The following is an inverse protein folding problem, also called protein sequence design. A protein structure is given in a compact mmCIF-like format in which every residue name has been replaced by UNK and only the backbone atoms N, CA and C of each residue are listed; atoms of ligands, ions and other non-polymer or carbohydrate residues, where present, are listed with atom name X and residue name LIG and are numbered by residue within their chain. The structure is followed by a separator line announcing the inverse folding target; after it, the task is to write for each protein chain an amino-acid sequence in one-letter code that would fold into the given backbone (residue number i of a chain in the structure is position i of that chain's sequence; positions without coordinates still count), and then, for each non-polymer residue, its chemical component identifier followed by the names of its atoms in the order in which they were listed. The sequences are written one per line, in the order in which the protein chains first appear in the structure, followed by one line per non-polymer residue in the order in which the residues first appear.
data_IF_467417761940
#
_entry.id   IF_467417761940
#
_cell.length_a   1.000
_cell.length_b   1.000
_cell.length_c   1.000
_cell.angle_alpha   90.00
_cell.angle_beta   90.00
_cell.angle_gamma   90.00
#
_symmetry.space_group_name_H-M   'P 1'
#
loop_
_entity.id
_entity.type
_entity.pdbx_description
1 polymer ?
#
# COMPACT_ATOMS: atom_id res chain seq x y z
N UNK A 1 22.66 9.58 -5.64
CA UNK A 1 21.54 8.70 -5.11
C UNK A 1 20.97 10.42 -4.62
N UNK A 2 19.68 10.44 -4.93
CA UNK A 2 19.00 11.66 -4.88
C UNK A 2 17.86 11.33 -3.42
N UNK A 3 18.21 12.00 -2.43
CA UNK A 3 17.55 11.94 -0.74
C UNK A 3 16.24 12.83 -0.90
N UNK A 4 15.16 12.56 -0.68
CA UNK A 4 13.64 12.90 -0.63
C UNK A 4 13.45 13.03 0.54
N UNK A 5 11.97 13.59 0.96
CA UNK A 5 11.26 13.14 2.33
C UNK A 5 10.46 12.56 1.63
N UNK A 6 9.80 11.35 2.45
CA UNK A 6 8.41 10.38 2.60
C UNK A 6 8.18 10.40 3.76
N UNK A 7 6.48 10.16 3.72
CA UNK A 7 5.88 9.97 5.08
C UNK A 7 5.48 8.49 4.97
N UNK A 8 5.58 7.86 6.15
CA UNK A 8 4.71 6.59 6.59
C UNK A 8 3.09 7.02 6.45
N UNK A 9 2.43 5.77 5.95
CA UNK A 9 1.16 6.33 5.71
C UNK A 9 0.68 4.39 5.91
N UNK A 10 -0.75 4.61 6.80
CA UNK A 10 -1.64 3.79 7.07
C UNK A 10 -1.52 3.06 5.33
N UNK A 11 -1.69 1.65 5.11
CA UNK A 11 -2.34 1.07 3.54
C UNK A 11 -4.14 0.85 3.85
N UNK A 12 -4.65 1.01 5.16
CA UNK A 12 -6.00 0.88 5.68
C UNK A 12 -5.77 2.16 6.31
N UNK A 13 -6.98 2.86 5.96
CA UNK A 13 -8.02 4.20 6.84
C UNK A 13 -9.06 4.39 5.82
N UNK A 14 -9.68 4.67 7.10
CA UNK A 14 -11.44 4.57 6.65
C UNK A 14 -12.26 5.19 7.58
N UNK A 15 -12.84 5.68 7.13
CA UNK A 15 -14.46 6.33 8.31
C UNK A 15 -15.45 5.45 8.09
N UNK A 16 -16.16 4.54 8.92
CA UNK A 16 -16.93 4.24 9.42
C UNK A 16 -18.27 4.57 9.53
N UNK A 17 -19.43 4.51 8.30
CA UNK A 17 -20.26 5.61 8.84
C UNK A 17 -21.97 4.17 8.75
N UNK A 18 -22.57 5.23 9.21
CA UNK A 18 -24.03 4.41 9.95
C UNK A 18 -24.63 3.91 8.71
N UNK A 19 -24.89 3.04 8.68
CA UNK A 19 -25.90 1.97 7.61
C UNK A 19 -27.36 2.49 7.70
N UNK A 20 -28.39 3.00 9.14
CA UNK A 20 -29.26 2.34 9.10
C UNK A 20 -29.39 3.81 10.29
N UNK A 21 -30.61 4.89 10.33
CA UNK A 21 -30.87 5.43 11.18
C UNK A 21 -30.96 5.19 12.90
N UNK A 22 -30.73 5.52 13.80
CA UNK A 22 -30.84 5.33 15.04
C UNK A 22 -30.15 6.07 15.94
N UNK A 23 -30.41 6.49 17.61
CA UNK A 23 -29.65 6.98 18.29
C UNK A 23 -28.70 6.03 18.91
N UNK A 24 -27.76 6.88 19.18
CA UNK A 24 -26.45 5.87 19.51
C UNK A 24 -26.43 5.90 20.95
N UNK A 25 -26.48 4.17 21.30
CA UNK A 25 -26.22 3.61 22.37
C UNK A 25 -25.35 3.61 23.29
N UNK A 26 -24.28 3.29 22.87
CA UNK A 26 -22.98 2.81 23.45
C UNK A 26 -21.80 3.22 22.34
N UNK A 27 -20.72 3.64 22.98
CA UNK A 27 -19.37 3.45 22.49
C UNK A 27 -18.17 2.76 23.18
N UNK A 28 -18.01 1.63 23.22
CA UNK A 28 -17.21 0.72 24.04
C UNK A 28 -15.60 1.71 23.77
N UNK A 29 -15.26 2.43 22.55
CA UNK A 29 -13.97 2.58 22.65
C UNK A 29 -13.97 4.34 22.28
N UNK A 30 -13.12 4.79 22.59
CA UNK A 30 -12.84 6.39 22.39
C UNK A 30 -11.40 6.38 21.40
N UNK A 31 -11.26 7.38 20.80
CA UNK A 31 -10.52 7.93 20.13
C UNK A 31 -8.62 7.49 20.75
N UNK A 32 -7.56 7.43 20.10
CA UNK A 32 -6.62 6.61 20.79
C UNK A 32 -6.64 4.99 21.23
N UNK A 33 -7.68 4.74 21.41
CA UNK A 33 -8.12 3.13 21.62
C UNK A 33 -7.62 2.38 20.56
N UNK A 34 -7.21 0.88 21.06
CA UNK A 34 -6.58 0.01 19.20
C UNK A 34 -7.85 -0.97 19.36
N UNK A 35 -8.57 -1.57 18.68
CA UNK A 35 -9.42 -2.08 18.31
C UNK A 35 -8.74 -3.67 17.38
N UNK A 36 -9.60 -4.74 17.63
CA UNK A 36 -9.06 -5.73 16.44
C UNK A 36 -10.62 -5.71 15.11
N UNK A 37 -9.95 -6.38 13.69
CA UNK A 37 -11.40 -6.74 13.25
C UNK A 37 -12.38 -7.48 13.93
N UNK A 38 -13.54 -6.14 13.87
CA UNK A 38 -15.16 -7.19 14.17
C UNK A 38 -15.38 -7.07 15.74
N UNK A 39 -14.67 -5.75 16.38
CA UNK A 39 -14.73 -5.29 17.41
C UNK A 39 -15.97 -4.34 17.19
N UNK A 40 -16.79 -4.61 18.43
CA UNK A 40 -18.08 -3.67 18.34
C UNK A 40 -17.66 -2.11 18.66
N UNK A 41 -17.84 -1.49 17.46
CA UNK A 41 -17.18 0.26 17.92
C UNK A 41 -18.24 1.32 18.14
N UNK A 42 -19.57 0.94 17.25
CA UNK A 42 -20.83 1.69 18.22
C UNK A 42 -22.11 0.65 17.71
N UNK A 43 -22.81 0.73 18.82
CA UNK A 43 -24.22 0.70 19.11
C UNK A 43 -25.59 1.52 19.22
N UNK A 44 -26.25 1.13 17.79
CA UNK A 44 -27.20 2.19 18.02
C UNK A 44 -28.36 1.30 18.49
N UNK A 45 -29.20 2.20 19.12
CA UNK A 45 -30.61 1.26 19.46
C UNK A 45 -30.90 0.99 18.49
N UNK A 46 -31.93 -0.41 19.45
CA UNK A 46 -31.91 -1.23 18.13
C UNK A 46 -33.94 -1.90 18.63
N UNK A 47 -34.78 -1.39 19.32
CA UNK A 47 -35.32 -1.22 19.54
C UNK A 47 -36.90 -1.54 18.70
N UNK A 48 -37.06 -0.65 17.69
CA UNK A 48 -37.27 -0.72 16.73
C UNK A 48 -37.10 -1.93 15.90
N UNK A 49 -35.72 -2.10 15.03
CA UNK A 49 -35.86 -2.97 14.06
C UNK A 49 -35.62 -4.46 15.06
N UNK A 50 -35.39 -5.02 16.45
CA UNK A 50 -36.04 -5.91 17.29
C UNK A 50 -37.19 -6.05 17.13
N UNK A 51 -38.47 -5.35 16.97
CA UNK A 51 -39.23 -5.56 16.75
C UNK A 51 -40.21 -5.81 15.75
N UNK A 52 -39.26 -5.05 14.63
CA UNK A 52 -39.47 -5.81 13.16
C UNK A 52 -38.87 -6.99 13.14
N UNK A 53 -37.90 -7.33 13.63
CA UNK A 53 -37.61 -8.95 13.57
C UNK A 53 -38.69 -10.04 14.34
N UNK A 54 -39.12 -9.24 15.53
CA UNK A 54 -40.10 -10.28 16.06
C UNK A 54 -41.57 -10.50 15.21
N UNK A 55 -41.41 -9.58 14.37
CA UNK A 55 -42.88 -9.06 13.57
C UNK A 55 -42.75 -10.32 12.19
N UNK A 56 -41.43 -10.13 11.92
CA UNK A 56 -41.77 -11.35 10.62
C UNK A 56 -41.27 -12.52 10.93
N UNK A 57 -40.50 -12.73 12.23
CA UNK A 57 -41.16 -14.11 12.82
C UNK A 57 -41.88 -14.51 12.87
N UNK A 58 -42.98 -13.74 13.37
CA UNK A 58 -44.00 -14.64 13.55
C UNK A 58 -44.93 -14.67 12.21
N UNK A 59 -44.51 -14.23 11.43
CA UNK A 59 -45.47 -13.77 10.02
C UNK A 59 -44.47 -15.02 9.12
N UNK A 60 -43.86 -15.54 9.23
CA UNK A 60 -42.91 -16.99 8.89
C UNK A 60 -42.87 -18.06 9.29
N UNK A 61 -43.33 -18.02 10.80
CA UNK A 61 -44.25 -19.27 11.56
C UNK A 61 -45.77 -19.09 11.24
N UNK A 62 -46.73 -18.61 10.75
CA UNK A 62 -47.98 -18.46 10.43
C UNK A 62 -47.54 -18.87 8.78
N UNK A 63 -46.50 -18.24 8.07
CA UNK A 63 -46.92 -18.96 6.66
C UNK A 63 -46.01 -20.72 6.95
N UNK A 64 -45.10 -20.81 7.15
CA UNK A 64 -44.54 -22.07 7.76
C UNK A 64 -46.00 -23.18 8.16
N UNK A 65 -46.51 -22.83 9.28
CA UNK A 65 -47.85 -23.84 9.40
C UNK A 65 -48.46 -24.19 8.50
N UNK A 66 -48.84 -22.87 7.43
CA UNK A 66 -50.41 -22.48 6.38
C UNK A 66 -49.19 -24.16 5.29
N UNK A 67 -48.08 -23.66 5.34
CA UNK A 67 -47.53 -24.25 4.14
C UNK A 67 -47.36 -25.85 4.59
N UNK A 68 -47.28 -26.25 6.09
CA UNK A 68 -47.50 -27.81 6.49
C UNK A 68 -48.68 -28.38 6.32
N UNK A 69 -49.74 -27.40 6.48
CA UNK A 69 -51.17 -28.19 6.53
C UNK A 69 -51.44 -28.33 4.75
N UNK A 70 -51.33 -27.23 3.75
CA UNK A 70 -51.19 -27.23 2.68
C UNK A 70 -50.52 -29.31 2.04
N UNK A 71 -49.37 -28.91 2.39
CA UNK A 71 -48.88 -30.05 1.77
C UNK A 71 -48.49 -31.44 2.73
N UNK A 72 -49.80 -31.02 3.40
CA UNK A 72 -50.47 -32.38 4.04
C UNK A 72 -51.67 -32.44 3.27
N UNK A 73 -52.47 -32.00 3.50
CA UNK A 73 -53.78 -31.94 2.17
C UNK A 73 -53.27 -32.51 0.86
N UNK A 74 -51.98 -31.90 0.20
CA UNK A 74 -52.10 -32.59 -1.15
C UNK A 74 -51.58 -34.16 -0.78
N UNK A 75 -50.57 -34.06 0.14
CA UNK A 75 -50.31 -35.65 -0.20
C UNK A 75 -51.53 -36.66 0.05
N UNK A 76 -52.21 -36.15 1.19
CA UNK A 76 -54.02 -36.88 0.83
C UNK A 76 -54.51 -36.86 -0.22
N UNK A 77 -54.91 -36.09 -0.61
CA UNK A 77 -55.18 -36.00 -2.22
C UNK A 77 -54.46 -36.90 -3.46
N UNK A 78 -53.18 -37.09 -3.39
CA UNK A 78 -52.57 -37.42 -3.97
C UNK A 78 -52.74 -38.67 -4.15
N UNK A 79 -52.34 -39.31 -2.77
CA UNK A 79 -53.16 -40.53 -2.46
C UNK A 79 -54.25 -41.31 -3.40
N UNK A 80 -54.89 -40.59 -2.60
CA UNK A 80 -56.73 -40.88 -3.11
C UNK A 80 -56.95 -40.40 -4.85
N UNK A 81 -56.25 -39.80 -5.78
CA UNK A 81 -56.44 -39.83 -6.98
C UNK A 81 -55.16 -40.63 -7.49
N UNK A 82 -54.51 -41.27 -7.31
CA UNK A 82 -53.74 -43.19 -7.19
C UNK A 82 -54.72 -44.04 -7.61
N UNK A 83 -56.31 -43.64 -6.68
CA UNK A 83 -56.85 -44.85 -6.67
C UNK A 83 -57.95 -44.69 -7.77
N UNK A 84 -57.86 -42.86 -8.32
CA UNK A 84 -59.41 -42.76 -9.38
C UNK A 84 -60.31 -42.26 -8.88
N UNK A 85 -60.09 -41.90 -7.46
CA UNK A 85 -61.31 -41.55 -6.40
C UNK A 85 -61.50 -40.04 -6.43
N UNK A 86 -60.72 -39.21 -6.93
CA UNK A 86 -60.80 -37.73 -6.89
C UNK A 86 -60.42 -37.03 -8.34
N UNK A 87 -61.31 -36.28 -8.71
CA UNK A 87 -61.22 -35.39 -9.56
C UNK A 87 -59.86 -34.42 -10.08
N UNK A 88 -59.46 -34.37 -11.63
CA UNK A 88 -58.61 -33.63 -11.59
C UNK A 88 -59.08 -32.54 -10.88
N UNK A 89 -59.89 -31.61 -11.50
CA UNK A 89 -59.76 -30.08 -10.48
C UNK A 89 -59.56 -30.05 -9.40
N UNK A 90 -60.17 -31.41 -8.15
CA UNK A 90 -59.53 -31.11 -6.54
C UNK A 90 -57.76 -31.36 -6.73
N UNK A 91 -57.68 -32.26 -7.84
CA UNK A 91 -56.04 -32.47 -7.36
C UNK A 91 -55.15 -31.21 -8.11
N UNK A 92 -55.53 -30.50 -9.07
CA UNK A 92 -55.17 -29.06 -9.57
C UNK A 92 -55.44 -27.70 -8.76
N UNK A 93 -56.23 -28.01 -8.03
CA UNK A 93 -56.89 -26.94 -6.49
C UNK A 93 -55.58 -27.44 -5.85
N UNK A 94 -55.86 -28.70 -5.19
CA UNK A 94 -54.78 -29.10 -3.83
C UNK A 94 -53.00 -28.38 -4.18
N UNK A 95 -52.81 -28.69 -5.25
CA UNK A 95 -51.41 -28.77 -6.42
C UNK A 95 -51.41 -26.67 -5.75
N UNK A 96 -52.08 -26.26 -6.45
CA UNK A 96 -52.47 -24.86 -6.45
C UNK A 96 -52.27 -24.18 -5.31
N UNK A 97 -52.79 -24.99 -4.28
CA UNK A 97 -52.91 -24.12 -2.79
C UNK A 97 -51.09 -24.34 -1.92
N UNK A 98 -50.87 -25.85 -2.63
CA UNK A 98 -49.35 -25.82 -1.89
C UNK A 98 -48.47 -25.00 -2.89
N UNK A 99 -48.50 -24.80 -3.92
CA UNK A 99 -47.57 -23.86 -4.46
C UNK A 99 -47.69 -22.39 -3.90
N UNK A 100 -49.02 -22.06 -3.91
CA UNK A 100 -49.19 -20.64 -3.27
C UNK A 100 -48.76 -20.58 -1.83
N UNK A 101 -48.84 -21.42 -0.86
CA UNK A 101 -48.42 -21.79 0.60
C UNK A 101 -46.95 -21.60 0.75
N UNK A 102 -46.66 -22.14 -0.57
CA UNK A 102 -44.69 -22.56 -0.41
C UNK A 102 -44.28 -21.38 -1.09
N UNK A 103 -44.60 -20.62 -1.42
CA UNK A 103 -44.25 -18.97 -2.36
C UNK A 103 -44.69 -17.76 -1.35
N UNK A 104 -45.47 -18.04 -0.62
CA UNK A 104 -46.22 -17.19 0.73
C UNK A 104 -44.85 -17.56 2.11
N UNK A 105 -44.66 -19.09 2.04
CA UNK A 105 -43.15 -19.31 3.43
C UNK A 105 -42.09 -18.53 2.63
N UNK A 106 -41.81 -18.95 1.05
CA UNK A 106 -40.38 -17.72 0.71
C UNK A 106 -40.72 -16.38 1.05
N UNK A 107 -41.43 -16.09 0.78
CA UNK A 107 -41.91 -13.95 1.16
C UNK A 107 -41.28 -14.23 2.66
N UNK A 108 -42.22 -14.87 3.20
CA UNK A 108 -42.01 -14.35 4.67
C UNK A 108 -40.54 -14.97 5.24
N UNK A 109 -39.79 -15.70 4.97
CA UNK A 109 -38.83 -15.98 5.10
C UNK A 109 -37.92 -14.47 4.71
N UNK A 110 -37.87 -14.04 3.35
CA UNK A 110 -36.93 -13.43 2.87
C UNK A 110 -37.44 -12.08 3.64
N UNK A 111 -38.86 -11.60 4.30
CA UNK A 111 -39.05 -10.42 5.19
C UNK A 111 -38.20 -10.40 6.28
N UNK A 112 -38.21 -12.09 6.84
CA UNK A 112 -37.67 -12.56 8.25
C UNK A 112 -35.90 -12.09 7.69
N UNK A 113 -35.16 -12.33 6.41
CA UNK A 113 -33.79 -12.46 6.51
C UNK A 113 -33.27 -10.61 6.43
N UNK A 114 -34.77 -9.89 5.44
CA UNK A 114 -34.12 -8.42 5.89
C UNK A 114 -34.41 -7.78 7.08
N UNK A 115 -35.42 -8.32 7.77
CA UNK A 115 -35.67 -7.52 9.32
C UNK A 115 -34.42 -7.76 9.60
N UNK A 116 -33.69 -8.94 9.85
CA UNK A 116 -32.28 -9.37 10.63
C UNK A 116 -30.69 -8.61 10.20
N UNK A 117 -30.58 -8.11 8.31
CA UNK A 117 -30.27 -7.71 8.08
C UNK A 117 -29.96 -6.33 8.62
N UNK A 118 -31.51 -5.65 8.79
CA UNK A 118 -31.56 -3.99 9.19
C UNK A 118 -31.17 -4.10 10.49
N UNK A 119 -31.75 -5.05 11.37
CA UNK A 119 -31.08 -5.23 12.85
C UNK A 119 -29.83 -5.38 12.90
N UNK A 120 -29.02 -6.37 12.18
CA UNK A 120 -27.31 -6.62 12.26
C UNK A 120 -26.77 -4.72 12.42
N UNK A 121 -27.45 -3.74 10.98
CA UNK A 121 -26.72 -2.37 10.57
C UNK A 121 -26.39 -1.81 12.20
N UNK A 122 -27.72 -1.89 13.18
CA UNK A 122 -27.94 -1.64 14.28
C UNK A 122 -26.35 -1.51 15.18
N UNK A 123 -25.67 -2.75 14.92
CA UNK A 123 -24.49 -3.07 15.20
C UNK A 123 -23.24 -3.16 14.41
N UNK A 124 -22.52 -1.58 14.77
CA UNK A 124 -21.08 -1.17 14.31
C UNK A 124 -20.18 -1.71 13.72
N UNK A 125 -18.98 -2.46 13.39
CA UNK A 125 -17.94 -3.27 13.92
C UNK A 125 -16.83 -2.80 13.21
N UNK A 126 -15.61 -2.51 13.41
CA UNK A 126 -14.28 -2.42 12.88
C UNK A 126 -14.24 -3.41 11.61
N UNK A 127 -13.89 -2.69 10.60
CA UNK A 127 -13.49 -3.18 9.09
C UNK A 127 -12.27 -4.18 9.42
N UNK A 128 -11.10 -3.77 10.09
CA UNK A 128 -9.88 -3.96 10.61
C UNK A 128 -9.46 -3.46 12.07
N UNK A 129 -8.46 -4.46 12.43
CA UNK A 129 -7.38 -3.83 13.59
C UNK A 129 -6.46 -2.83 13.38
N UNK A 130 -6.67 -2.30 14.35
CA UNK A 130 -5.99 -0.36 14.24
C UNK A 130 -6.17 0.15 15.29
N UNK A 131 -6.08 1.50 15.19
CA UNK A 131 -6.20 2.76 16.22
C UNK A 131 -7.54 3.35 15.72
N UNK A 132 -8.29 4.04 16.86
CA UNK A 132 -9.65 5.08 16.24
C UNK A 132 -8.60 6.41 16.32
N UNK A 133 -8.69 7.04 15.10
CA UNK A 133 -8.24 8.29 15.30
C UNK A 133 -8.87 9.34 15.33
N UNK A 134 -10.44 9.54 14.93
CA UNK A 134 -11.79 10.53 15.36
C UNK A 134 -12.58 9.50 15.69
N UNK A 135 -13.42 10.53 16.53
CA UNK A 135 -14.91 10.30 17.19
C UNK A 135 -16.08 11.68 16.48
N UNK A 136 -16.65 11.00 15.59
CA UNK A 136 -17.74 11.86 14.85
C UNK A 136 -19.28 12.11 15.99
N UNK A 137 -19.27 11.42 16.62
CA UNK A 137 -20.79 11.31 17.04
C UNK A 137 -20.97 10.75 18.49
N UNK A 138 -21.39 11.73 19.66
CA UNK A 138 -21.78 11.08 20.76
C UNK A 138 -22.61 10.38 21.17
N UNK A 139 -22.74 9.61 22.49
CA UNK A 139 -23.55 8.76 23.13
C UNK A 139 -24.89 9.44 23.49
N UNK A 140 -26.09 9.15 22.51
CA UNK A 140 -27.54 10.16 22.58
C UNK A 140 -27.47 10.79 21.50
N UNK A 141 -26.51 11.08 20.50
CA UNK A 141 -26.92 11.51 19.04
C UNK A 141 -27.83 10.69 18.23
N UNK A 142 -28.54 11.23 17.57
CA UNK A 142 -29.11 10.39 16.55
C UNK A 142 -28.45 10.72 15.80
N UNK A 143 -28.69 9.27 14.79
CA UNK A 143 -27.51 9.08 13.13
C UNK A 143 -28.45 9.09 11.94
N UNK A 144 -28.03 9.17 11.03
CA UNK A 144 -28.28 9.04 9.72
C UNK A 144 -27.74 8.18 8.65
N UNK A 145 -28.14 6.98 8.07
CA UNK A 145 -27.37 6.73 6.92
C UNK A 145 -26.23 7.12 6.08
N UNK A 146 -25.20 7.06 6.08
CA UNK A 146 -23.65 7.43 5.48
C UNK A 146 -23.03 8.35 6.32
N UNK A 147 -23.92 9.11 7.37
CA UNK A 147 -23.65 9.89 8.82
C UNK A 147 -22.11 9.17 9.00
N UNK A 148 -20.85 9.57 9.01
CA UNK A 148 -19.21 9.40 9.85
C UNK A 148 -20.35 9.08 11.30
N UNK A 149 -19.11 8.38 11.75
CA UNK A 149 -19.29 7.53 13.08
C UNK A 149 -17.74 7.54 14.03
N UNK A 150 -16.88 6.87 12.97
CA UNK A 150 -15.84 6.88 13.78
C UNK A 150 -14.45 6.53 12.57
N UNK A 151 -13.61 7.07 12.88
CA UNK A 151 -12.20 6.76 11.98
C UNK A 151 -11.43 6.46 12.63
N UNK A 152 -10.70 5.29 11.59
CA UNK A 152 -9.22 4.65 12.10
C UNK A 152 -8.38 3.83 10.96
N UNK A 153 -7.22 3.80 11.72
CA UNK A 153 -6.15 3.19 10.39
C UNK A 153 -5.44 1.89 11.25
N UNK A 154 -5.10 1.39 10.34
CA UNK A 154 -4.49 -0.02 10.50
C UNK A 154 -2.97 -0.29 10.44
N UNK A 155 -2.55 0.07 11.77
CA UNK A 155 -0.79 -0.08 11.74
C UNK A 155 -0.31 -1.64 10.88
N UNK A 156 -1.15 -2.77 10.97
CA UNK A 156 -0.61 -3.84 10.27
C UNK A 156 0.33 -3.63 9.12
N UNK A 157 -0.37 -2.92 8.28
CA UNK A 157 -0.02 -2.70 7.03
C UNK A 157 0.16 -1.23 6.61
N UNK A 158 1.93 -0.37 6.65
CA UNK A 158 2.09 0.77 6.59
C UNK A 158 2.68 0.28 5.35
N UNK A 159 3.01 1.72 4.27
CA UNK A 159 3.60 2.03 3.14
C UNK A 159 4.37 3.31 3.71
N UNK A 160 5.38 3.63 2.84
CA UNK A 160 6.01 4.59 2.86
C UNK A 160 5.65 5.66 1.12
N UNK A 161 5.46 6.50 1.62
CA UNK A 161 4.89 8.07 0.13
C UNK A 161 5.88 8.76 0.18
N UNK A 162 6.42 9.28 -1.10
CA UNK A 162 7.56 10.10 -1.62
C UNK A 162 6.96 10.72 -2.99
N UNK A 163 7.15 11.85 -2.77
CA UNK A 163 7.10 12.82 -4.32
C UNK A 163 8.47 12.93 -4.74
N UNK A 164 8.67 12.36 -6.18
CA UNK A 164 9.50 12.67 -6.90
C UNK A 164 9.46 14.05 -7.90
N UNK A 165 10.52 14.32 -8.16
CA UNK A 165 9.95 16.03 -9.17
C UNK A 165 10.21 15.44 -10.48
N UNK A 166 9.81 15.18 -11.28
CA UNK A 166 9.14 15.59 -12.65
C UNK A 166 10.83 14.63 -13.64
N UNK A 167 11.32 15.94 -13.30
CA UNK A 167 12.91 15.25 -14.00
C UNK A 167 13.68 14.20 -13.86
N UNK A 168 13.19 13.32 -12.73
CA UNK A 168 13.62 12.46 -11.93
C UNK A 168 13.12 11.43 -12.72
N UNK A 169 12.11 11.27 -13.16
CA UNK A 169 10.74 9.96 -13.33
C UNK A 169 11.35 9.11 -14.07
N UNK A 170 11.89 9.58 -15.21
CA UNK A 170 12.26 8.66 -15.81
C UNK A 170 13.20 7.42 -16.00
N UNK A 171 14.28 8.19 -15.21
CA UNK A 171 15.20 6.91 -13.77
C UNK A 171 14.66 6.15 -12.94
N UNK A 172 13.64 6.54 -11.98
CA UNK A 172 13.19 5.88 -10.78
C UNK A 172 12.46 4.95 -11.41
N UNK A 173 11.25 5.16 -13.05
CA UNK A 173 10.65 4.66 -13.72
C UNK A 173 11.15 3.10 -13.87
N UNK A 174 12.46 3.15 -14.68
CA UNK A 174 13.43 2.31 -15.29
C UNK A 174 13.97 1.27 -14.35
N UNK A 175 14.89 2.07 -13.08
CA UNK A 175 15.28 1.24 -12.02
C UNK A 175 14.49 0.60 -10.76
N UNK A 176 13.37 1.29 -11.00
CA UNK A 176 12.27 0.65 -9.51
C UNK A 176 13.03 0.56 -8.22
N UNK A 177 13.78 1.06 -7.86
CA UNK A 177 15.04 1.04 -6.65
C UNK A 177 14.62 2.05 -5.48
N UNK A 178 14.52 1.86 -4.52
CA UNK A 178 14.71 3.12 -3.23
C UNK A 178 15.21 2.38 -1.40
N UNK A 179 16.00 3.01 -1.15
CA UNK A 179 15.59 2.82 0.44
C UNK A 179 15.77 3.84 0.70
N UNK A 180 14.91 3.41 2.02
CA UNK A 180 14.24 4.06 3.16
C UNK A 180 14.70 3.95 4.28
N UNK A 181 14.96 5.34 4.98
CA UNK A 181 15.89 5.25 5.81
C UNK A 181 15.74 5.99 6.80
N UNK A 182 14.84 5.82 8.37
CA UNK A 182 14.47 6.71 9.51
C UNK A 182 15.60 7.87 9.78
N UNK A 183 15.20 8.36 10.78
CA UNK A 183 16.25 9.57 11.20
C UNK A 183 17.18 9.25 11.79
N UNK A 184 16.88 8.15 12.42
CA UNK A 184 18.27 7.75 13.37
C UNK A 184 19.15 6.82 12.89
N UNK A 185 19.16 6.97 11.41
CA UNK A 185 19.71 5.94 10.43
C UNK A 185 19.99 4.91 10.16
N UNK A 186 18.65 3.92 10.94
CA UNK A 186 17.82 2.96 10.72
C UNK A 186 17.53 2.58 9.18
N UNK A 187 18.00 1.56 8.27
CA UNK A 187 17.16 1.13 6.85
C UNK A 187 16.31 0.21 7.15
N UNK A 188 14.98 0.73 6.59
CA UNK A 188 13.89 -0.13 6.61
C UNK A 188 13.68 -1.20 5.45
N UNK A 189 13.41 -2.45 6.00
CA UNK A 189 12.49 -2.78 4.59
C UNK A 189 11.86 -2.91 4.17
N UNK A 190 11.43 -2.35 2.38
CA UNK A 190 10.91 -2.84 1.84
C UNK A 190 9.95 -3.79 0.87
N UNK A 191 9.09 -3.83 0.46
CA UNK A 191 8.61 -4.35 -0.97
C UNK A 191 8.94 -3.65 -1.82
N UNK A 192 8.81 -3.69 -3.24
CA UNK A 192 8.70 -3.29 -4.42
C UNK A 192 8.06 -1.25 -4.51
N UNK A 193 9.00 -0.91 -4.98
CA UNK A 193 8.82 0.45 -4.88
C UNK A 193 7.80 0.26 -6.60
N UNK A 194 6.75 1.26 -6.11
CA UNK A 194 5.08 1.86 -7.44
C UNK A 194 6.00 2.66 -7.94
N UNK A 195 5.56 2.85 -9.00
CA UNK A 195 5.99 4.12 -9.34
C UNK A 195 4.46 4.29 -10.37
N UNK A 196 3.57 5.52 -9.63
CA UNK A 196 2.89 5.90 -9.96
C UNK A 196 2.98 7.06 -11.61
N UNK A 197 2.13 6.45 -12.59
CA UNK A 197 2.38 7.12 -13.84
C UNK A 197 2.10 8.22 -14.46
N UNK A 198 1.72 9.18 -13.09
CA UNK A 198 0.54 10.45 -13.84
C UNK A 198 1.41 11.26 -12.85
N UNK A 199 1.45 12.45 -13.04
CA UNK A 199 2.38 13.99 -12.10
C UNK A 199 1.06 14.33 -11.58
N UNK A 200 1.34 15.33 -10.37
CA UNK A 200 0.63 16.17 -9.66
C UNK A 200 0.88 17.13 -10.46
N UNK A 201 -0.16 17.84 -11.13
CA UNK A 201 -0.06 19.29 -11.64
C UNK A 201 0.67 20.38 -10.81
N UNK A 202 0.03 20.49 -9.53
CA UNK A 202 0.43 21.52 -8.58
C UNK A 202 1.86 21.65 -8.19
N UNK A 203 2.02 20.30 -8.23
CA UNK A 203 3.60 20.24 -7.47
C UNK A 203 4.69 20.07 -8.30
N UNK A 204 4.43 19.38 -9.69
CA UNK A 204 5.01 18.46 -10.74
C UNK A 204 5.35 17.42 -10.60
N UNK A 205 5.26 16.87 -9.26
CA UNK A 205 6.08 15.76 -8.57
C UNK A 205 4.97 14.22 -9.18
N UNK A 206 5.95 13.32 -9.17
CA UNK A 206 5.33 11.76 -9.39
C UNK A 206 5.23 11.03 -8.16
N UNK A 207 4.37 10.37 -7.71
CA UNK A 207 4.32 9.43 -6.66
C UNK A 207 5.08 8.44 -6.61
N UNK A 208 5.80 7.52 -5.67
CA UNK A 208 6.02 6.41 -4.97
C UNK A 208 5.56 5.99 -4.05
N UNK A 209 5.56 4.74 -4.24
CA UNK A 209 4.86 4.48 -2.84
C UNK A 209 5.83 2.83 -2.77
N UNK A 210 6.39 2.75 -1.16
CA UNK A 210 7.18 1.29 -0.76
C UNK A 210 6.39 0.98 0.30
N UNK A 211 5.96 -0.34 -0.26
CA UNK A 211 4.86 -1.14 1.04
C UNK A 211 5.98 -1.75 2.06
N UNK A 212 5.71 -0.88 3.41
CA UNK A 212 6.72 -1.79 4.85
C UNK A 212 6.56 -3.31 5.00
N UNK A 213 7.94 -4.35 5.29
CA UNK A 213 7.58 -5.38 5.13
C UNK A 213 7.71 -5.72 6.56
N UNK A 214 8.51 -4.85 7.87
CA UNK A 214 8.29 -5.53 9.17
C UNK A 214 7.47 -3.55 10.17
N UNK A 215 6.91 -3.44 9.85
CA UNK A 215 6.23 -2.79 10.58
C UNK A 215 6.04 -3.15 12.35
N UNK A 216 7.08 -2.62 12.89
CA UNK A 216 7.87 -3.59 14.04
C UNK A 216 7.37 -2.72 15.71
N UNK A 217 6.00 -2.20 15.48
CA UNK A 217 5.06 -1.51 16.30
C UNK A 217 5.70 -0.53 16.66
N UNK A 218 6.88 -0.35 16.05
CA UNK A 218 7.52 1.25 16.32
C UNK A 218 7.32 2.13 15.00
N UNK A 219 6.99 2.01 14.22
CA UNK A 219 6.13 2.74 13.27
C UNK A 219 5.09 3.12 13.22
N UNK A 220 4.37 4.88 13.25
CA UNK A 220 3.17 5.25 13.18
C UNK A 220 3.22 5.95 11.51
N UNK A 221 1.75 6.01 11.12
CA UNK A 221 1.43 6.65 10.33
C UNK A 221 1.59 8.30 10.72
N UNK A 222 2.48 9.20 9.40
CA UNK A 222 2.62 10.05 9.94
C UNK A 222 4.27 10.37 9.94
N UNK A 223 4.89 9.54 10.66
CA UNK A 223 6.67 9.96 10.84
C UNK A 223 7.12 10.22 9.17
N UNK A 224 7.94 11.07 9.33
CA UNK A 224 8.84 11.15 8.51
C UNK A 224 10.30 10.25 8.00
N UNK A 225 10.27 9.94 6.90
CA UNK A 225 11.23 8.75 6.84
C UNK A 225 12.34 9.72 5.33
N UNK A 226 13.84 9.46 4.95
CA UNK A 226 14.78 9.46 3.82
C UNK A 226 14.62 8.63 2.92
N UNK A 227 13.70 9.00 1.83
CA UNK A 227 14.02 8.05 0.30
C UNK A 227 15.17 8.17 -0.04
N UNK A 228 15.97 7.32 -0.37
CA UNK A 228 16.97 7.39 -1.18
C UNK A 228 16.74 7.06 -2.75
N UNK A 229 16.60 7.33 -3.99
CA UNK A 229 16.07 6.96 -5.17
C UNK A 229 17.33 7.45 -6.15
N UNK A 230 17.90 6.17 -6.59
CA UNK A 230 19.18 6.05 -7.62
C UNK A 230 18.70 6.88 -9.09
N UNK A 231 18.25 7.87 -9.14
CA UNK A 231 17.93 9.02 -10.11
C UNK A 231 19.43 9.50 -10.74
N UNK A 232 20.49 9.70 -9.85
CA UNK A 232 21.81 10.41 -10.84
C UNK A 232 22.84 9.00 -11.53
N UNK A 233 22.51 9.00 -13.10
CA UNK A 233 23.81 8.51 -13.68
C UNK A 233 24.60 9.58 -13.78
N UNK A 234 25.37 9.85 -12.93
CA UNK A 234 26.24 11.09 -13.22
C UNK A 234 27.33 10.02 -13.98
N UNK A 235 27.36 9.67 -15.44
CA UNK A 235 28.49 9.37 -16.16
C UNK A 235 30.21 10.48 -15.88
N UNK A 236 30.57 9.49 -14.83
CA UNK A 236 31.83 10.35 -13.91
C UNK A 236 33.34 9.35 -14.37
N UNK A 237 34.38 10.19 -14.77
CA UNK A 237 35.73 9.81 -15.37
C UNK A 237 36.17 9.20 -13.44
N UNK A 238 36.62 7.94 -13.80
CA UNK A 238 37.35 7.35 -12.59
C UNK A 238 38.69 7.01 -13.02
N UNK A 239 39.38 6.95 -11.74
CA UNK A 239 40.97 7.28 -11.88
C UNK A 239 41.55 6.61 -10.93
N UNK A 240 42.42 5.71 -10.69
CA UNK A 240 42.96 5.54 -9.71
C UNK A 240 43.26 6.57 -8.64
N UNK A 241 42.77 6.33 -7.17
CA UNK A 241 43.50 7.97 -6.16
C UNK A 241 45.24 7.40 -5.84
N UNK A 242 45.58 6.66 -6.24
CA UNK A 242 47.15 6.62 -6.47
C UNK A 242 47.68 7.93 -7.65
N UNK A 243 47.29 7.98 -8.51
CA UNK A 243 47.12 8.27 -10.13
C UNK A 243 47.16 10.20 -9.60
N UNK A 244 46.62 10.77 -8.73
CA UNK A 244 46.50 11.96 -8.25
C UNK A 244 48.32 12.70 -7.47
N UNK A 245 48.45 13.46 -8.59
CA UNK A 245 49.41 14.67 -8.05
C UNK A 245 48.79 15.81 -7.22
N UNK A 246 49.33 15.70 -6.17
CA UNK A 246 48.93 16.87 -4.90
C UNK A 246 50.18 17.58 -4.61
N UNK A 247 49.87 18.80 -5.28
CA UNK A 247 51.04 19.67 -4.95
C UNK A 247 50.57 21.05 -4.25
N UNK A 248 50.43 21.55 -2.81
CA UNK A 248 49.30 22.90 -2.66
C UNK A 248 47.94 22.77 -3.08
N UNK A 249 47.74 23.65 -4.12
CA UNK A 249 46.39 23.52 -4.45
C UNK A 249 46.60 22.80 -6.01
N UNK A 250 47.41 22.48 -6.70
CA UNK A 250 47.52 21.80 -8.09
C UNK A 250 47.13 20.67 -7.38
N UNK A 251 45.65 20.01 -8.23
CA UNK A 251 45.80 18.71 -8.68
C UNK A 251 46.01 18.30 -9.69
N UNK A 252 46.65 17.75 -10.42
CA UNK A 252 46.92 17.07 -11.76
C UNK A 252 47.39 15.26 -11.49
N UNK A 253 47.32 14.89 -13.01
CA UNK A 253 47.62 13.67 -13.24
C UNK A 253 48.43 13.77 -14.42
N UNK A 254 49.00 12.57 -14.57
CA UNK A 254 50.06 12.77 -16.13
C UNK A 254 49.35 11.83 -17.03
N UNK A 255 48.69 12.20 -17.92
CA UNK A 255 48.56 11.47 -19.17
C UNK A 255 49.01 11.34 -20.05
N UNK A 256 49.19 10.04 -20.99
CA UNK A 256 50.11 9.44 -22.01
C UNK A 256 49.72 10.10 -23.25
N UNK A 257 50.55 11.09 -23.86
CA UNK A 257 50.00 11.24 -25.37
C UNK A 257 50.13 10.01 -26.39
N UNK A 258 49.86 9.98 -27.43
CA UNK A 258 49.89 8.70 -28.39
C UNK A 258 51.10 8.30 -28.91
N UNK A 259 52.32 9.58 -28.49
CA UNK A 259 53.13 8.95 -28.20
C UNK A 259 54.34 8.34 -26.91
N UNK A 260 53.54 8.14 -26.26
CA UNK A 260 53.89 7.33 -24.80
C UNK A 260 53.91 8.48 -24.06
N UNK A 261 54.05 9.27 -24.09
CA UNK A 261 54.72 10.64 -23.61
C UNK A 261 54.28 10.76 -22.06
N UNK A 262 54.55 11.25 -20.76
CA UNK A 262 53.41 11.72 -19.61
C UNK A 262 53.68 13.33 -20.22
N UNK A 263 52.23 13.75 -19.84
CA UNK A 263 52.29 14.85 -19.79
C UNK A 263 50.83 15.44 -18.74
N UNK A 264 51.77 16.32 -17.65
CA UNK A 264 50.80 17.17 -16.02
C UNK A 264 49.65 17.38 -16.98
N UNK A 265 48.14 17.11 -16.89
CA UNK A 265 47.65 17.75 -16.63
C UNK A 265 46.61 18.07 -15.46
N UNK A 266 46.04 19.57 -15.34
CA UNK A 266 45.21 19.91 -14.15
C UNK A 266 44.03 18.91 -14.16
N UNK A 267 43.56 18.36 -13.80
CA UNK A 267 42.40 17.79 -12.93
C UNK A 267 41.43 18.49 -12.10
N UNK A 268 40.13 18.48 -11.95
CA UNK A 268 38.83 18.72 -11.22
C UNK A 268 38.55 17.94 -10.52
N UNK A 269 38.76 17.29 -9.36
CA UNK A 269 38.39 16.20 -9.06
C UNK A 269 37.14 15.84 -7.79
N UNK A 270 36.50 14.97 -8.24
CA UNK A 270 34.83 14.92 -7.07
C UNK A 270 35.02 14.02 -5.75
N UNK A 271 34.42 12.76 -5.84
CA UNK A 271 34.30 12.29 -4.32
C UNK A 271 35.70 10.80 -4.51
N UNK A 272 35.94 10.51 -3.52
CA UNK A 272 36.61 9.46 -3.53
C UNK A 272 35.96 8.26 -2.54
N UNK A 273 35.91 7.50 -3.95
CA UNK A 273 35.25 6.40 -3.06
C UNK A 273 35.88 4.81 -3.86
N UNK A 274 35.64 3.61 -2.80
CA UNK A 274 36.90 2.63 -3.23
C UNK A 274 38.26 2.59 -3.54
N UNK A 275 38.87 2.99 -3.24
CA UNK A 275 40.05 3.41 -3.72
C UNK A 275 40.12 4.18 -5.13
N UNK A 276 39.05 4.63 -5.73
CA UNK A 276 39.10 5.25 -6.71
C UNK A 276 38.94 6.89 -6.49
N UNK A 277 38.76 7.93 -7.80
CA UNK A 277 38.91 8.66 -7.20
C UNK A 277 38.22 9.56 -8.67
N UNK A 278 37.04 10.55 -8.30
CA UNK A 278 35.93 11.17 -9.34
C UNK A 278 36.88 12.06 -10.12
N UNK A 279 36.33 12.17 -11.26
CA UNK A 279 37.17 13.20 -12.26
C UNK A 279 36.10 14.33 -12.48
N UNK A 280 35.85 15.32 -12.53
CA UNK A 280 34.24 16.77 -13.27
C UNK A 280 35.28 16.83 -13.83
N UNK A 281 36.46 17.20 -14.58
CA UNK A 281 36.82 18.27 -15.36
C UNK A 281 38.38 17.61 -15.66
N UNK A 282 38.75 17.62 -17.23
CA UNK A 282 40.19 18.11 -17.26
C UNK A 282 40.45 16.50 -17.76
N UNK A 283 40.29 15.58 -17.88
CA UNK A 283 40.01 14.23 -18.96
C UNK A 283 38.68 13.60 -19.61
N UNK A 284 39.21 13.14 -20.78
CA UNK A 284 38.24 12.61 -21.48
C UNK A 284 38.32 10.80 -21.20
N UNK A 285 37.45 10.27 -21.82
CA UNK A 285 37.14 8.68 -21.81
C UNK A 285 38.09 7.98 -22.94
N UNK A 286 39.00 7.35 -22.48
CA UNK A 286 39.83 6.22 -22.95
C UNK A 286 41.41 7.01 -22.98
N UNK A 287 41.37 7.94 -22.35
CA UNK A 287 42.47 8.38 -22.24
C UNK A 287 43.30 7.48 -20.85
N UNK A 288 45.24 7.10 -21.27
CA UNK A 288 46.15 6.71 -20.06
C UNK A 288 46.45 7.59 -19.11
N UNK A 289 46.09 7.17 -17.89
CA UNK A 289 46.45 8.15 -17.21
C UNK A 289 47.41 7.22 -16.24
N UNK A 290 48.90 7.90 -15.57
CA UNK A 290 50.06 7.19 -14.69
C UNK A 290 49.23 6.54 -13.55
N UNK A 291 49.30 5.35 -12.91
CA UNK A 291 48.84 5.42 -11.68
C UNK A 291 50.14 5.60 -10.04
N UNK A 292 50.93 5.29 -10.75
CA UNK A 292 52.11 5.76 -9.75
C UNK A 292 52.80 6.54 -10.21
N UNK A 293 52.58 8.30 -10.29
CA UNK A 293 53.28 9.34 -10.74
C UNK A 293 54.58 9.54 -10.07
N UNK A 294 54.91 9.40 -8.86
CA UNK A 294 56.41 8.95 -8.16
C UNK A 294 57.20 8.42 -8.56
N UNK A 295 57.05 7.64 -9.87
CA UNK A 295 58.49 7.35 -9.84
C UNK A 295 58.99 7.72 -11.85
N UNK A 296 58.14 9.06 -11.88
CA UNK A 296 58.36 9.34 -12.55
C UNK A 296 59.04 10.62 -12.52
N UNK A 297 59.43 11.05 -11.02
CA UNK A 297 60.41 12.21 -11.00
C UNK A 297 62.20 11.93 -11.07
N UNK A 298 62.50 12.69 -11.88
CA UNK A 298 64.08 12.77 -12.45
C UNK A 298 64.71 12.06 -13.74
N UNK A 299 63.52 11.36 -15.20
CA UNK A 299 63.92 11.07 -15.68
C UNK A 299 63.30 11.71 -16.81
N UNK A 300 63.94 12.04 -18.12
CA UNK A 300 63.61 12.57 -19.32
C UNK A 300 63.88 11.17 -20.46
N UNK A 301 63.73 10.36 -19.97
CA UNK A 301 63.15 9.38 -20.93
C UNK A 301 62.46 8.41 -20.08
N UNK A 302 61.36 7.77 -19.85
CA UNK A 302 60.44 6.60 -19.41
C UNK A 302 61.15 5.69 -20.01
N UNK A 303 61.82 4.52 -19.29
CA UNK A 303 62.26 3.18 -19.41
C UNK A 303 61.15 2.07 -18.70
N UNK A 304 60.06 2.64 -19.60
CA UNK A 304 59.02 1.60 -19.01
C UNK A 304 59.47 -0.20 -19.12
N UNK A 305 59.67 -0.65 -18.16
CA UNK A 305 59.75 -2.46 -18.44
C UNK A 305 58.58 -2.73 -18.95
N UNK A 306 58.49 -3.40 -19.38
CA UNK A 306 57.05 -3.76 -20.67
C UNK A 306 56.63 -4.96 -19.95
N UNK A 307 56.07 -4.08 -18.67
CA UNK A 307 55.52 -5.77 -17.69
C UNK A 307 54.86 -4.68 -16.76
N UNK A 308 54.70 -3.46 -16.46
CA UNK A 308 53.52 -1.99 -15.93
C UNK A 308 53.03 -1.39 -16.47
N UNK A 309 53.12 -1.23 -17.62
CA UNK A 309 51.95 -0.52 -18.57
C UNK A 309 50.77 -1.53 -18.77
N UNK A 310 49.81 -1.01 -17.06
CA UNK A 310 48.78 -1.34 -17.19
C UNK A 310 47.90 -0.43 -17.05
N UNK A 311 48.46 0.42 -18.51
CA UNK A 311 46.99 1.82 -18.77
C UNK A 311 45.65 1.31 -18.46
N UNK A 312 45.03 1.73 -17.06
CA UNK A 312 43.70 1.09 -16.86
C UNK A 312 42.65 2.29 -17.76
N UNK A 313 42.33 2.02 -18.60
CA UNK A 313 41.71 3.09 -19.57
C UNK A 313 40.53 3.65 -18.46
N UNK A 314 40.34 5.20 -18.95
CA UNK A 314 39.56 5.69 -17.90
C UNK A 314 38.07 5.25 -18.32
N UNK A 315 37.46 4.53 -17.46
CA UNK A 315 36.33 4.13 -17.98
C UNK A 315 35.11 4.65 -17.11
N UNK A 316 34.04 4.97 -17.84
CA UNK A 316 32.82 5.48 -17.44
C UNK A 316 32.12 5.02 -16.05
#
# INVERSE_FOLDING_TARGET
MLVLDGVIEAVQQSTVSAQTSGTVQKLPFDVDDSVVAGDLIVQLESSEQRARVNQAQAGRDEARAAFADAQQQFSRIEAVQARGLVSRQEFDRAQNNLAGARARLERAEAALAEAQEQLSYTRIVAPYGGILTERHVEIGESVSPGQPLLSGLSLEQLRVVVDLPQQYAGLARRDRQAQVTLADGRVLETGDMTFYPYANPATHTFRLRMRLREPNGSLFPGMLVKVGVPVAIRETLWIPASSLIRRSELRAVFVLDDQGRPRLRQVRTGVKQEGRLEVLAGLSEGEQVVIHPAELVGTDRLNLPRAHASGEGVRN
#
